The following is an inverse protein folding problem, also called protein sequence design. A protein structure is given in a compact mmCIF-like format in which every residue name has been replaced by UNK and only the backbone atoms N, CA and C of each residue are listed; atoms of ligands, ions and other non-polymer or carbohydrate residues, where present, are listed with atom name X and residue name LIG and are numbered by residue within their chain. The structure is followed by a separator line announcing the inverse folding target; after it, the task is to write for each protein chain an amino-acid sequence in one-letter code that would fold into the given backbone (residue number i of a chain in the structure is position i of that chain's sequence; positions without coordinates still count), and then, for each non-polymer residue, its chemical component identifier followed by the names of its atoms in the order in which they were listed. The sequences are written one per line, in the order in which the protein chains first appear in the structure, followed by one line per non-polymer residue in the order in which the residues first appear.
data_IF_368768579882
#
_entry.id   IF_368768579882
#
_cell.length_a   1.000
_cell.length_b   1.000
_cell.length_c   1.000
_cell.angle_alpha   90.00
_cell.angle_beta   90.00
_cell.angle_gamma   90.00
#
_symmetry.space_group_name_H-M   'P 1'
#
loop_
_entity.id
_entity.type
_entity.pdbx_description
1 polymer ?
#
# COMPACT_ATOMS: atom_id res chain seq x y z
N UNK A 1 7.42 0.41 -5.95
CA UNK A 1 6.74 -0.22 -4.57
C UNK A 1 7.07 0.09 -3.26
N UNK A 2 8.46 0.03 -2.78
CA UNK A 2 9.24 1.12 -1.31
C UNK A 2 8.66 2.43 -1.39
N UNK A 3 8.66 3.02 -2.58
CA UNK A 3 8.44 4.60 -2.55
C UNK A 3 6.55 4.36 -2.37
N UNK A 4 6.01 3.97 -2.54
CA UNK A 4 4.54 3.84 -2.36
C UNK A 4 4.54 3.48 -0.75
N UNK A 5 5.03 2.92 -0.49
CA UNK A 5 4.54 2.06 1.33
C UNK A 5 5.56 3.60 2.16
N UNK A 6 6.28 4.06 2.14
CA UNK A 6 6.99 5.34 2.56
C UNK A 6 6.54 6.66 2.59
N UNK A 7 6.46 6.83 1.18
CA UNK A 7 5.43 8.03 0.68
C UNK A 7 4.41 7.77 1.43
N UNK A 8 3.44 7.20 1.44
CA UNK A 8 1.68 6.59 2.46
C UNK A 8 2.34 7.29 3.80
N UNK A 9 2.82 6.38 4.42
CA UNK A 9 3.35 6.60 5.52
C UNK A 9 3.89 8.03 5.91
N UNK A 10 4.86 8.16 5.57
CA UNK A 10 5.39 9.30 5.81
C UNK A 10 4.65 11.02 5.64
N UNK A 11 3.82 10.85 5.11
CA UNK A 11 2.90 12.08 5.12
C UNK A 11 1.46 12.00 5.20
N UNK A 12 1.29 10.70 6.30
CA UNK A 12 -0.47 10.23 6.92
C UNK A 12 -1.27 9.87 6.00
N UNK A 13 -0.54 9.22 5.01
CA UNK A 13 -2.06 8.33 3.94
C UNK A 13 -1.78 7.47 4.18
N UNK A 14 -3.38 6.46 4.11
CA UNK A 14 -2.63 4.94 4.16
C UNK A 14 -2.40 4.36 2.93
N UNK A 15 -1.82 3.30 2.66
CA UNK A 15 -1.38 2.59 1.91
C UNK A 15 -1.99 1.12 1.64
N UNK A 16 -2.45 0.74 0.73
CA UNK A 16 -3.91 -0.43 0.55
C UNK A 16 -3.17 -1.69 -0.25
N UNK A 17 -2.02 -1.80 -0.09
CA UNK A 17 -1.41 -2.90 -1.22
C UNK A 17 -2.45 -4.30 -1.45
N UNK A 18 -2.44 -4.58 -2.68
CA UNK A 18 -3.47 -5.43 -2.98
C UNK A 18 -2.99 -6.55 -3.57
N UNK A 19 -3.76 -7.69 -3.50
CA UNK A 19 -3.36 -8.74 -4.70
C UNK A 19 -3.61 -9.12 -6.00
N UNK A 20 -2.45 -8.39 -7.14
CA UNK A 20 -2.81 -8.47 -8.12
C UNK A 20 -3.57 -9.87 -9.16
N UNK A 21 -3.85 -10.75 -8.27
CA UNK A 21 -4.50 -12.20 -8.80
C UNK A 21 -5.30 -11.96 -8.80
N UNK A 22 -5.90 -10.80 -7.61
CA UNK A 22 -7.49 -10.84 -7.31
C UNK A 22 -8.56 -10.19 -8.93
N UNK A 23 -9.66 -10.84 -8.89
CA UNK A 23 -10.24 -10.22 -10.29
C UNK A 23 -10.96 -8.78 -10.20
N UNK A 24 -11.79 -8.25 -11.20
CA UNK A 24 -12.04 -7.31 -11.20
C UNK A 24 -13.41 -6.57 -9.98
N UNK A 25 -14.07 -7.81 -9.70
CA UNK A 25 -15.09 -7.57 -8.65
C UNK A 25 -14.41 -7.56 -6.83
N UNK A 26 -13.47 -7.99 -7.02
CA UNK A 26 -12.61 -8.16 -5.69
C UNK A 26 -11.90 -6.82 -5.51
N UNK A 27 -11.25 -6.60 -6.34
CA UNK A 27 -10.73 -5.34 -6.49
C UNK A 27 -11.32 -3.98 -6.21
N UNK A 28 -12.26 -3.99 -6.70
CA UNK A 28 -13.33 -2.76 -7.02
C UNK A 28 -14.27 -2.87 -5.73
N UNK A 29 -14.49 -4.06 -4.61
CA UNK A 29 -15.10 -4.19 -3.67
C UNK A 29 -13.78 -3.82 -2.29
N UNK A 30 -12.72 -4.10 -2.76
CA UNK A 30 -11.26 -3.41 -1.74
C UNK A 30 -11.58 -1.98 -2.31
N UNK A 31 -11.25 -1.36 -3.07
CA UNK A 31 -11.09 0.02 -3.43
C UNK A 31 -12.32 0.89 -2.85
N UNK A 32 -13.66 0.22 -2.68
CA UNK A 32 -14.80 1.18 -2.22
C UNK A 32 -14.72 0.43 -0.90
N UNK A 33 -14.65 -0.10 -0.23
CA UNK A 33 -14.43 -0.92 1.05
C UNK A 33 -13.49 0.09 1.92
N UNK A 34 -12.29 0.22 1.50
CA UNK A 34 -10.95 0.82 2.25
C UNK A 34 -11.52 2.62 2.28
N UNK A 35 -11.82 3.27 1.16
CA UNK A 35 -12.14 4.53 0.60
C UNK A 35 -10.73 4.99 0.12
N UNK A 36 -10.39 4.15 -0.70
CA UNK A 36 -9.15 4.49 -1.84
C UNK A 36 -9.94 5.57 -2.79
N UNK A 37 -9.00 6.67 -2.69
CA UNK A 37 -9.23 7.80 -3.88
C UNK A 37 -7.64 7.57 -4.84
N UNK A 38 -7.53 7.00 -4.49
CA UNK A 38 -5.68 6.83 -5.59
C UNK A 38 -5.99 5.02 -6.13
N UNK A 39 -5.64 5.17 -7.16
CA UNK A 39 -5.67 3.54 -7.87
C UNK A 39 -3.69 4.02 -8.65
N UNK A 40 -2.89 3.12 -8.07
CA UNK A 40 -1.75 2.84 -9.15
C UNK A 40 -1.88 1.59 -9.49
N UNK A 41 -2.27 1.16 -11.13
CA UNK A 41 -1.90 0.16 -11.46
C UNK A 41 -0.50 -0.02 -12.37
N UNK A 42 -0.38 -1.43 -12.35
CA UNK A 42 0.84 -1.78 -13.26
C UNK A 42 0.34 -2.04 -14.88
N UNK A 43 0.79 -1.65 -15.98
CA UNK A 43 0.67 -1.64 -17.21
C UNK A 43 -0.10 -2.73 -17.79
N UNK A 44 0.32 -4.15 -17.33
CA UNK A 44 0.12 -5.43 -17.54
C UNK A 44 -1.22 -5.73 -16.88
N UNK A 45 -2.11 -4.65 -15.96
CA UNK A 45 -3.25 -5.23 -15.34
C UNK A 45 -4.59 -3.72 -15.83
N UNK A 46 -4.21 -2.72 -16.38
CA UNK A 46 -4.26 -1.48 -17.04
C UNK A 46 -6.03 -2.16 -17.62
N UNK A 47 -5.89 -3.01 -18.49
CA UNK A 47 -6.97 -3.30 -19.26
C UNK A 47 -8.17 -4.12 -18.66
N UNK A 48 -7.47 -4.63 -17.60
CA UNK A 48 -9.09 -5.01 -16.82
C UNK A 48 -9.11 -4.13 -15.37
N UNK A 49 -8.36 -3.07 -15.05
CA UNK A 49 -9.06 -2.35 -14.07
C UNK A 49 -9.54 -0.59 -14.72
N UNK A 50 -9.45 -0.98 -16.07
CA UNK A 50 -9.85 1.01 -16.15
C UNK A 50 -11.15 0.86 -16.32
N UNK A 51 -11.74 0.26 -15.61
CA UNK A 51 -13.59 0.93 -15.65
C UNK A 51 -13.58 0.72 -14.22
N UNK A 52 -12.55 0.36 -13.38
CA UNK A 52 -12.86 0.58 -11.67
C UNK A 52 -13.04 1.71 -11.77
N UNK A 53 -13.97 2.05 -10.60
CA UNK A 53 -14.18 3.31 -10.17
C UNK A 53 -13.30 4.24 -8.84
N UNK A 54 -12.87 4.76 -9.88
CA UNK A 54 -11.53 6.03 -8.94
C UNK A 54 -11.70 6.98 -8.58
N UNK A 55 -11.23 7.66 -7.86
CA UNK A 55 -11.29 9.21 -7.97
C UNK A 55 -10.23 9.53 -9.01
N UNK A 56 -8.54 9.32 -8.61
CA UNK A 56 -7.64 9.30 -9.69
C UNK A 56 -7.17 7.21 -9.90
N UNK A 57 -7.14 7.46 -11.49
CA UNK A 57 -6.49 5.81 -11.81
C UNK A 57 -5.27 6.81 -12.28
N UNK A 58 -4.21 5.57 -11.71
CA UNK A 58 -2.63 6.09 -12.50
C UNK A 58 -2.29 4.43 -13.19
N UNK A 59 -1.41 4.35 -14.10
CA UNK A 59 -1.01 3.31 -14.58
C UNK A 59 0.66 3.66 -14.93
N UNK A 60 1.71 3.02 -14.08
CA UNK A 60 2.99 3.20 -14.28
C UNK A 60 3.55 3.00 -15.09
N UNK A 61 4.32 4.00 -15.75
CA UNK A 61 5.33 4.17 -16.94
C UNK A 61 4.49 4.45 -18.08
N UNK A 62 2.95 4.66 -17.92
CA UNK A 62 2.05 5.61 -19.30
C UNK A 62 1.80 6.98 -18.79
N UNK A 63 1.63 7.05 -17.44
CA UNK A 63 1.04 8.15 -17.15
C UNK A 63 2.63 9.17 -16.60
N UNK A 64 2.87 9.23 -17.34
CA UNK A 64 4.66 10.36 -17.04
C UNK A 64 5.16 10.48 -15.56
N UNK A 65 6.33 10.08 -15.33
CA UNK A 65 6.68 10.57 -13.65
C UNK A 65 6.82 11.48 -13.07
N UNK A 66 6.46 12.32 -14.02
CA UNK A 66 6.56 14.03 -13.76
C UNK A 66 4.36 14.05 -13.46
N UNK A 67 4.00 13.63 -13.09
CA UNK A 67 2.45 13.47 -12.46
C UNK A 67 3.02 12.60 -11.36
N UNK A 68 3.06 11.78 -11.21
CA UNK A 68 3.35 10.24 -10.00
C UNK A 68 4.32 11.24 -8.84
N UNK A 69 5.40 11.57 -9.26
CA UNK A 69 6.67 12.15 -8.69
C UNK A 69 6.62 13.94 -9.34
N UNK A 70 6.08 14.44 -9.19
CA UNK A 70 6.00 16.02 -9.85
C UNK A 70 6.58 16.28 -7.92
N UNK A 71 7.65 16.94 -7.98
CA UNK A 71 8.05 17.29 -7.35
C UNK A 71 7.34 19.10 -6.54
N UNK A 72 6.76 18.85 -5.06
CA UNK A 72 6.18 19.28 -4.26
C UNK A 72 6.43 19.30 -2.98
N UNK A 73 6.05 20.25 -2.43
CA UNK A 73 5.60 20.00 -0.91
C UNK A 73 4.53 19.65 -0.12
N UNK A 74 4.95 18.19 0.21
CA UNK A 74 4.05 17.61 0.96
C UNK A 74 3.09 18.35 1.72
N UNK A 75 1.78 18.42 1.76
CA UNK A 75 1.37 19.00 2.61
C UNK A 75 2.01 18.50 4.18
N UNK A 76 1.92 19.66 5.19
CA UNK A 76 2.77 18.85 6.68
C UNK A 76 1.07 18.15 7.18
N UNK A 77 1.94 17.18 7.96
CA UNK A 77 0.45 15.96 9.05
C UNK A 77 1.37 16.20 10.47
N UNK A 78 0.43 16.11 11.34
CA UNK A 78 0.67 15.66 12.82
C UNK A 78 1.20 14.26 12.43
N UNK A 79 2.19 13.54 13.18
CA UNK A 79 2.46 12.29 13.57
C UNK A 79 1.36 11.73 14.67
N UNK A 80 1.00 10.86 14.03
CA UNK A 80 0.26 10.27 15.37
C UNK A 80 0.54 8.29 15.19
N UNK A 81 1.14 8.34 16.31
CA UNK A 81 1.53 6.49 16.23
C UNK A 81 0.12 5.39 15.66
N UNK A 82 -1.02 5.61 16.63
CA UNK A 82 -2.28 4.94 16.93
C UNK A 82 -2.83 5.24 15.40
N UNK A 83 -2.64 6.10 14.55
CA UNK A 83 -2.93 6.48 12.99
C UNK A 83 -2.84 5.18 12.23
N UNK A 84 -3.92 4.59 11.38
CA UNK A 84 -3.72 3.47 10.53
C UNK A 84 -2.44 3.61 9.18
N UNK A 85 -1.52 3.50 8.71
CA UNK A 85 -0.20 3.45 8.23
C UNK A 85 -0.67 2.44 6.95
N UNK A 86 -1.31 1.16 6.92
CA UNK A 86 -1.55 0.57 5.57
C UNK A 86 -2.63 -0.53 6.20
N UNK A 87 -3.61 -0.86 5.07
CA UNK A 87 -4.46 -1.62 5.09
C UNK A 87 -4.12 -2.72 4.51
N UNK A 88 -4.33 -4.10 4.98
CA UNK A 88 -3.94 -4.84 4.32
C UNK A 88 -5.17 -6.28 4.13
N UNK A 89 -5.41 -6.62 2.96
CA UNK A 89 -6.77 -7.09 2.87
C UNK A 89 -6.05 -8.93 2.69
N UNK A 90 -6.96 -9.70 2.87
CA UNK A 90 -6.91 -10.86 3.54
C UNK A 90 -8.30 -11.64 2.69
N UNK A 91 -7.79 -12.87 1.72
CA UNK A 91 -9.44 -14.01 1.37
C UNK A 91 -9.60 -14.30 2.03
N UNK A 92 -10.80 -14.42 2.53
CA UNK A 92 -11.63 -15.13 3.20
C UNK A 92 -11.80 -16.46 2.40
N UNK A 93 -12.16 -17.61 2.71
CA UNK A 93 -12.23 -18.56 1.16
C UNK A 93 -13.95 -18.36 1.12
N UNK A 94 -14.70 -17.93 2.19
CA UNK A 94 -16.19 -17.96 1.64
C UNK A 94 -16.78 -16.66 2.07
N UNK A 95 -16.13 -15.28 2.59
CA UNK A 95 -16.61 -14.49 2.60
C UNK A 95 -15.74 -13.41 1.94
N UNK A 96 -16.44 -11.84 1.55
CA UNK A 96 -15.74 -11.05 0.90
C UNK A 96 -14.53 -10.78 1.62
N UNK A 97 -13.20 -10.23 0.93
CA UNK A 97 -12.42 -9.57 1.70
C UNK A 97 -12.52 -9.03 3.10
N UNK A 98 -11.97 -9.07 3.91
CA UNK A 98 -11.32 -8.40 5.21
C UNK A 98 -10.30 -7.61 5.24
N UNK A 99 -10.37 -6.32 5.64
CA UNK A 99 -9.47 -5.04 5.43
C UNK A 99 -8.60 -5.04 6.97
N UNK A 100 -7.38 -5.55 7.38
CA UNK A 100 -6.54 -5.06 8.50
C UNK A 100 -5.97 -4.13 8.69
N UNK A 101 -6.78 -3.41 9.37
CA UNK A 101 -5.78 -1.57 9.61
C UNK A 101 -4.68 -1.97 10.76
N UNK A 102 -3.02 -1.42 9.92
CA UNK A 102 -1.81 -1.56 10.80
C UNK A 102 -1.67 -0.22 11.09
N UNK A 103 -1.37 0.13 11.83
CA UNK A 103 -1.00 1.49 12.34
C UNK A 103 0.64 1.46 12.64
N UNK A 104 0.41 2.56 12.96
CA UNK A 104 2.28 2.82 12.47
C UNK A 104 2.85 2.18 14.26
N UNK A 105 2.14 2.54 15.44
CA UNK A 105 3.05 1.45 15.93
C UNK A 105 2.69 0.12 15.70
N UNK A 106 2.01 -0.40 15.68
CA UNK A 106 2.05 -1.80 15.07
C UNK A 106 3.41 -1.99 13.76
N UNK A 107 3.13 -1.64 13.46
CA UNK A 107 4.55 -1.76 12.02
C UNK A 107 5.81 -0.98 12.96
N UNK A 108 6.01 -0.16 13.77
CA UNK A 108 7.17 0.23 14.13
C UNK A 108 7.71 -1.19 15.25
N UNK A 109 6.56 -1.30 16.14
CA UNK A 109 7.14 -2.33 17.03
C UNK A 109 7.66 -3.63 16.54
N UNK A 110 6.65 -4.21 15.54
CA UNK A 110 6.92 -5.41 14.87
C UNK A 110 8.53 -5.09 14.49
N UNK A 111 8.82 -4.19 13.40
CA UNK A 111 10.23 -4.13 13.24
C UNK A 111 11.07 -4.06 14.41
N UNK A 112 10.97 -3.14 15.12
CA UNK A 112 11.85 -3.02 16.58
C UNK A 112 12.26 -4.75 16.73
N UNK A 113 11.04 -5.15 17.68
CA UNK A 113 11.08 -6.33 18.23
C UNK A 113 11.87 -7.47 16.89
N UNK A 114 11.85 -7.48 15.99
CA UNK A 114 12.15 -8.62 14.72
C UNK A 114 13.89 -7.61 14.73
N UNK A 115 13.96 -6.60 14.65
CA UNK A 115 15.22 -6.56 14.39
C UNK A 115 16.30 -6.42 15.60
N UNK A 116 15.96 -6.54 17.02
CA UNK A 116 16.58 -6.90 18.10
C UNK A 116 16.86 -8.76 18.06
N UNK A 117 15.38 -9.44 17.98
CA UNK A 117 15.59 -10.69 17.95
C UNK A 117 16.80 -11.43 17.00
N UNK A 118 16.66 -10.66 15.66
CA UNK A 118 17.96 -11.79 14.62
C UNK A 118 18.75 -11.08 14.88
N UNK A 119 19.04 -9.98 15.16
CA UNK A 119 20.43 -8.71 15.41
C UNK A 119 20.72 -8.13 14.36
N UNK A 120 19.76 -7.39 13.90
CA UNK A 120 20.05 -6.93 12.63
C UNK A 120 20.98 -5.65 12.69
N UNK A 121 21.95 -5.92 11.78
CA UNK A 121 23.43 -4.93 11.63
C UNK A 121 23.34 -3.76 10.40
N UNK A 122 23.37 -3.02 10.35
CA UNK A 122 23.73 -2.19 9.08
C UNK A 122 24.18 -2.78 7.80
N UNK A 123 25.80 -3.09 7.75
CA UNK A 123 25.95 -4.17 6.95
C UNK A 123 25.23 -4.96 6.50
N UNK A 124 24.01 -5.73 6.98
CA UNK A 124 23.23 -6.94 6.25
C UNK A 124 22.81 -6.10 5.23
N UNK A 125 22.39 -7.69 4.17
CA UNK A 125 21.34 -7.39 3.02
C UNK A 125 20.10 -7.69 3.43
N UNK A 126 18.91 -7.26 3.55
CA UNK A 126 17.82 -7.91 3.88
C UNK A 126 16.95 -8.18 2.34
N UNK A 127 16.71 -9.64 1.91
CA UNK A 127 16.03 -10.11 1.23
C UNK A 127 14.39 -9.86 1.32
N UNK A 128 13.51 -9.40 0.82
CA UNK A 128 12.29 -8.91 0.72
C UNK A 128 11.73 -10.29 -0.28
N UNK A 129 11.31 -11.19 0.14
CA UNK A 129 10.61 -12.56 -0.34
C UNK A 129 9.34 -12.33 -0.49
N UNK A 130 8.20 -11.35 0.38
CA UNK A 130 7.41 -11.81 0.26
C UNK A 130 6.61 -10.53 -0.58
N UNK A 131 5.27 -10.76 -1.19
CA UNK A 131 4.74 -9.81 -1.94
C UNK A 131 4.11 -9.05 -0.84
N UNK A 132 4.26 -7.26 -0.86
CA UNK A 132 3.94 -6.34 -0.12
C UNK A 132 2.33 -6.08 0.31
N UNK A 133 1.65 -6.99 -0.59
CA UNK A 133 -0.24 -6.96 0.44
C UNK A 133 0.01 -8.25 1.25
N UNK A 134 1.10 -8.82 2.01
CA UNK A 134 1.38 -9.81 3.16
C UNK A 134 2.10 -8.84 4.11
#
# INVERSE_FOLDING_TARGET
MLTFLFGTAAWGRIGVPINFRLNHEEISYIIEHSGAEVLIVDPELEDTLKEVKVKHFFCMGRDSDEVLFKAGEPSPWVPDEDATATINYTSGTTARPKGFEMTHRMLWTNAAIFGWQTGVKIVMCFLHTLPIFH
#
